data_IF_266968222372
#
_entry.id   IF_266968222372
#
_cell.length_a   1.000
_cell.length_b   1.000
_cell.length_c   1.000
_cell.angle_alpha   90.00
_cell.angle_beta   90.00
_cell.angle_gamma   90.00
#
_symmetry.space_group_name_H-M   'P 1'
#
loop_
_entity.id
_entity.type
_entity.pdbx_description
1 polymer ?
#
# COMPACT_ATOMS: atom_id res chain seq x y z
N UNK A 1 6.30 -1.68 -14.40
CA UNK A 1 5.47 -1.20 -13.35
C UNK A 1 5.55 0.16 -13.03
N UNK A 2 5.24 1.17 -12.86
CA UNK A 2 5.92 2.75 -12.75
C UNK A 2 6.47 2.71 -11.10
N UNK A 3 7.96 3.25 -11.12
CA UNK A 3 7.93 3.08 -9.30
C UNK A 3 7.82 4.80 -8.83
N UNK A 4 6.98 5.78 -9.05
CA UNK A 4 6.61 6.50 -9.02
C UNK A 4 5.28 6.45 -8.44
N UNK A 5 4.62 5.51 -8.86
CA UNK A 5 3.13 4.98 -8.50
C UNK A 5 3.17 4.17 -7.11
N UNK A 6 3.96 3.08 -6.81
CA UNK A 6 5.32 2.41 -5.64
C UNK A 6 4.84 3.56 -4.37
N UNK A 7 6.08 4.58 -4.77
CA UNK A 7 6.11 5.59 -3.99
C UNK A 7 4.74 6.40 -3.84
N UNK A 8 3.96 6.74 -4.43
CA UNK A 8 3.19 7.67 -3.77
C UNK A 8 2.03 6.73 -3.32
N UNK A 9 1.59 5.81 -3.35
CA UNK A 9 0.95 4.31 -2.35
C UNK A 9 1.17 3.96 -1.58
N UNK A 10 2.77 3.40 -1.64
CA UNK A 10 3.30 3.77 -0.11
C UNK A 10 3.53 4.97 0.82
N UNK A 11 4.00 5.97 0.12
CA UNK A 11 3.53 7.47 1.34
C UNK A 11 2.09 7.49 1.72
N UNK A 12 1.07 7.26 0.99
CA UNK A 12 -0.25 7.25 1.28
C UNK A 12 -0.71 6.10 3.18
N UNK A 13 -0.23 4.78 2.60
CA UNK A 13 -0.07 3.80 3.13
C UNK A 13 0.47 4.61 5.37
N UNK A 14 1.61 4.62 4.65
CA UNK A 14 2.77 5.47 5.84
C UNK A 14 2.01 6.71 6.53
N UNK A 15 1.14 7.32 5.80
CA UNK A 15 0.63 8.32 6.39
C UNK A 15 -0.27 8.08 7.34
N UNK A 16 -1.39 7.05 6.55
CA UNK A 16 -2.43 6.72 7.85
C UNK A 16 -1.59 5.61 8.52
N UNK A 17 -0.68 5.03 8.74
CA UNK A 17 -0.66 4.04 9.74
C UNK A 17 0.90 4.38 10.50
N UNK A 18 1.34 5.59 9.88
CA UNK A 18 2.70 5.88 10.39
C UNK A 18 4.02 4.60 9.57
N UNK A 19 5.30 5.24 9.77
CA UNK A 19 6.33 4.45 9.06
C UNK A 19 6.61 3.27 9.99
N UNK A 20 6.12 3.39 11.22
CA UNK A 20 6.85 2.63 12.48
C UNK A 20 6.33 1.04 12.50
N UNK A 21 7.31 -0.05 12.63
CA UNK A 21 6.77 -1.79 12.18
C UNK A 21 5.78 -1.61 13.20
N UNK A 22 4.57 -1.68 12.76
CA UNK A 22 3.76 -2.33 13.59
C UNK A 22 3.34 -3.62 14.67
N UNK A 23 2.60 -3.40 15.45
CA UNK A 23 3.00 -4.58 16.54
C UNK A 23 1.78 -6.28 16.22
N UNK A 24 0.86 -5.83 15.56
CA UNK A 24 -0.15 -6.49 14.75
C UNK A 24 0.03 -6.76 12.97
N UNK A 25 -0.04 -7.42 12.16
CA UNK A 25 -0.02 -7.70 10.85
C UNK A 25 -0.94 -6.44 10.27
N UNK A 26 -0.96 -5.58 9.80
CA UNK A 26 -2.26 -4.42 9.48
C UNK A 26 -2.67 -5.12 8.13
N UNK A 27 -3.93 -5.22 7.80
CA UNK A 27 -4.75 -5.68 6.68
C UNK A 27 -5.62 -4.78 6.26
N UNK A 28 -5.96 -3.58 5.35
CA UNK A 28 -6.68 -2.71 5.01
C UNK A 28 -6.79 -2.29 3.55
N UNK A 29 -7.93 -1.69 3.75
CA UNK A 29 -7.88 -0.89 1.78
C UNK A 29 -7.90 0.59 1.97
N UNK A 30 -7.94 1.16 0.66
CA UNK A 30 -8.27 2.89 1.03
C UNK A 30 -8.74 2.77 -0.64
N UNK A 31 -9.06 4.13 -1.08
CA UNK A 31 -9.42 4.24 -2.34
C UNK A 31 -7.73 4.74 -3.10
N UNK A 32 -8.02 4.37 -3.70
CA UNK A 32 -6.54 4.46 -4.97
C UNK A 32 -5.76 5.73 -5.01
N UNK A 33 -4.84 6.43 -4.56
CA UNK A 33 -4.02 7.33 -4.56
C UNK A 33 -3.26 7.68 -6.03
N UNK A 34 -3.20 6.93 -7.40
CA UNK A 34 -2.86 7.10 -8.38
C UNK A 34 -4.63 7.08 -9.43
N UNK A 35 -4.95 5.46 -9.33
CA UNK A 35 -6.27 6.09 -10.08
C UNK A 35 -7.34 7.02 -9.93
N UNK A 36 -7.67 7.18 -8.65
CA UNK A 36 -8.90 7.55 -8.17
C UNK A 36 -9.99 6.77 -7.85
N UNK A 37 -10.61 5.67 -9.13
CA UNK A 37 -11.47 4.52 -9.71
C UNK A 37 -11.06 3.20 -9.15
N UNK A 38 -10.09 2.97 -9.02
CA UNK A 38 -9.95 1.87 -7.72
C UNK A 38 -9.62 1.26 -6.37
N UNK A 39 -9.85 0.30 -5.67
CA UNK A 39 -9.55 0.09 -4.00
C UNK A 39 -8.01 -0.12 -3.90
N UNK A 40 -6.85 0.49 -3.46
CA UNK A 40 -5.77 -0.32 -3.38
C UNK A 40 -6.27 -1.11 -1.88
N UNK A 41 -5.98 -2.57 -2.01
CA UNK A 41 -5.93 -3.24 -0.61
C UNK A 41 -4.14 -3.35 -0.43
N UNK A 42 -3.91 -3.02 0.53
CA UNK A 42 -2.56 -3.45 1.59
C UNK A 42 -2.68 -4.36 2.73
N UNK A 43 -0.82 -4.67 2.77
CA UNK A 43 -0.57 -5.09 4.46
C UNK A 43 0.48 -4.99 5.10
N UNK A 44 0.84 -4.52 6.08
CA UNK A 44 2.05 -4.22 6.84
C UNK A 44 2.23 -5.41 7.24
N UNK A 45 3.32 -5.87 6.90
CA UNK A 45 3.96 -7.26 8.15
C UNK A 45 4.50 -6.53 9.25
N UNK A 46 4.09 -7.05 10.76
CA UNK A 46 4.43 -7.15 12.28
C UNK A 46 6.06 -7.75 12.10
N UNK A 47 6.52 -8.42 11.38
CA UNK A 47 7.53 -8.99 11.55
C UNK A 47 8.68 -8.59 10.93
N UNK A 48 8.56 -7.79 10.07
CA UNK A 48 9.76 -6.62 9.03
C UNK A 48 9.00 -5.47 8.94
N UNK A 49 7.90 -5.08 9.22
CA UNK A 49 6.88 -3.63 8.55
C UNK A 49 6.86 -3.56 7.22
N UNK A 50 7.21 -4.72 6.51
CA UNK A 50 7.10 -4.42 4.70
C UNK A 50 6.03 -4.63 4.45
N UNK A 51 5.42 -3.55 3.50
CA UNK A 51 4.30 -3.53 2.79
C UNK A 51 3.66 -4.40 1.33
N UNK A 52 3.37 -4.45 1.78
CA UNK A 52 3.03 -5.37 0.21
C UNK A 52 1.07 -4.83 -0.18
N UNK A 53 0.94 -4.81 -1.07
CA UNK A 53 -0.12 -3.52 -2.17
C UNK A 53 -0.59 -3.84 -3.35
N UNK A 54 -1.78 -3.96 -3.74
CA UNK A 54 -2.28 -4.42 -4.88
C UNK A 54 -3.55 -3.38 -4.91
N UNK A 55 -4.02 -2.96 -6.52
CA UNK A 55 -5.15 -1.73 -6.88
C UNK A 55 -6.22 -3.37 -7.28
N UNK A 56 -7.18 -2.66 -7.16
CA UNK A 56 -8.10 -3.20 -7.71
C UNK A 56 -8.12 -3.35 -9.44
N UNK A 57 -7.79 -2.03 -9.93
CA UNK A 57 -8.23 -1.75 -11.06
C UNK A 57 -7.02 -2.10 -11.99
N UNK A 58 -7.28 -2.60 -13.09
CA UNK A 58 -5.50 -3.35 -14.24
C UNK A 58 -4.94 -2.95 -14.21
N UNK A 59 -3.49 -3.10 -13.97
CA UNK A 59 -2.31 -1.90 -14.70
C UNK A 59 -2.32 -0.86 -13.86
N UNK A 60 -2.67 -0.46 -12.51
CA UNK A 60 -2.51 0.56 -11.84
C UNK A 60 -1.07 0.44 -11.10
N UNK A 61 -1.10 -0.39 -9.91
CA UNK A 61 -0.41 -0.82 -8.87
C UNK A 61 -0.01 -2.27 -8.34
N UNK A 62 0.54 -2.64 -7.88
CA UNK A 62 0.92 -3.91 -7.14
C UNK A 62 2.67 -4.14 -7.10
N UNK A 63 2.70 -4.67 -5.57
CA UNK A 63 3.87 -4.57 -5.16
C UNK A 63 4.17 -5.05 -3.75
N UNK A 64 5.21 -5.87 -3.37
CA UNK A 64 5.30 -6.27 -2.35
C UNK A 64 7.03 -6.40 -2.08
N UNK A 65 7.30 -5.61 -1.15
CA UNK A 65 8.73 -5.57 -0.37
C UNK A 65 9.55 -6.66 0.40
#
# INVERSE_FOLDING_TARGET
MDFQNIIKARQAITEKHGSVKPQQTIANFMDCPICEAGTLNYRISCYNGHIAAQCTSPNCVQWME
#
